data_IF_089756596027
#
_entry.id   IF_089756596027
#
_cell.length_a   1.000
_cell.length_b   1.000
_cell.length_c   1.000
_cell.angle_alpha   90.00
_cell.angle_beta   90.00
_cell.angle_gamma   90.00
#
_symmetry.space_group_name_H-M   'P 1'
#
loop_
_entity.id
_entity.type
_entity.pdbx_description
1 polymer ?
#
# COMPACT_ATOMS: atom_id res chain seq x y z
N UNK A 1 39.83 -27.03 -20.36
CA UNK A 1 38.40 -27.53 -20.49
C UNK A 1 37.62 -26.82 -19.89
N UNK A 2 37.27 -25.94 -19.99
CA UNK A 2 36.88 -24.90 -19.00
C UNK A 2 35.46 -25.06 -18.88
N UNK A 3 34.64 -25.57 -17.91
CA UNK A 3 33.29 -26.13 -17.32
C UNK A 3 33.15 -24.37 -17.27
N UNK A 4 32.08 -24.56 -18.30
CA UNK A 4 31.08 -23.18 -18.44
C UNK A 4 29.71 -24.05 -18.37
N UNK A 5 28.55 -23.61 -17.69
CA UNK A 5 27.16 -23.89 -17.71
C UNK A 5 27.01 -24.23 -16.31
N UNK A 6 27.25 -23.67 -15.05
CA UNK A 6 25.80 -23.90 -14.35
C UNK A 6 25.00 -22.32 -14.56
N UNK A 7 24.74 -22.22 -15.28
CA UNK A 7 23.12 -21.73 -15.84
C UNK A 7 22.14 -21.89 -14.93
N UNK A 8 22.36 -22.19 -13.85
CA UNK A 8 21.29 -22.35 -12.65
C UNK A 8 19.67 -21.32 -13.46
N UNK A 9 18.76 -22.63 -14.25
CA UNK A 9 17.75 -22.10 -14.65
C UNK A 9 16.71 -21.81 -13.59
N UNK A 10 16.93 -20.86 -12.55
CA UNK A 10 16.07 -20.43 -11.77
C UNK A 10 14.93 -20.16 -13.00
N UNK A 11 14.08 -20.95 -12.56
CA UNK A 11 12.43 -21.10 -13.48
C UNK A 11 11.52 -20.37 -12.03
N UNK A 12 11.99 -19.01 -12.72
CA UNK A 12 11.60 -18.08 -11.78
C UNK A 12 9.86 -17.95 -11.57
N UNK A 13 9.54 -18.82 -10.77
CA UNK A 13 8.23 -18.89 -9.87
C UNK A 13 7.57 -17.67 -9.53
N UNK A 14 6.82 -17.48 -9.19
CA UNK A 14 6.28 -16.13 -8.71
C UNK A 14 5.80 -16.51 -7.19
N UNK A 15 6.24 -15.61 -6.58
CA UNK A 15 6.26 -15.76 -4.97
C UNK A 15 4.87 -15.69 -4.75
N UNK A 16 3.99 -16.31 -4.51
CA UNK A 16 2.52 -16.01 -4.66
C UNK A 16 2.24 -15.34 -3.44
N UNK A 17 2.55 -15.79 -2.07
CA UNK A 17 2.17 -14.96 -0.57
C UNK A 17 2.67 -13.62 -1.17
N UNK A 18 3.65 -13.32 -1.31
CA UNK A 18 4.67 -12.02 -1.54
C UNK A 18 3.12 -11.61 -2.58
N UNK A 19 3.52 -11.53 -3.79
CA UNK A 19 2.38 -11.21 -4.57
C UNK A 19 0.86 -10.51 -4.16
N UNK A 20 0.30 -11.66 -3.08
CA UNK A 20 -0.95 -11.35 -2.23
C UNK A 20 -1.07 -10.41 -1.27
N UNK A 21 0.11 -10.40 -0.49
CA UNK A 21 0.66 -8.94 -0.14
C UNK A 21 0.57 -7.72 -0.49
N UNK A 22 1.45 -7.61 -1.28
CA UNK A 22 1.29 -6.42 -2.47
C UNK A 22 0.38 -6.30 -3.23
N UNK A 23 -0.25 -6.75 -3.97
CA UNK A 23 -1.68 -6.52 -4.76
C UNK A 23 -3.24 -6.06 -3.60
N UNK A 24 -3.24 -6.95 -2.54
CA UNK A 24 -3.97 -6.17 -1.48
C UNK A 24 -3.67 -4.68 -1.02
N UNK A 25 -2.62 -4.76 -0.31
CA UNK A 25 -2.01 -3.36 0.29
C UNK A 25 -2.06 -2.12 -1.03
N UNK A 26 -2.08 -2.79 -2.15
CA UNK A 26 -2.08 -1.88 -3.37
C UNK A 26 -3.56 -1.20 -3.83
N UNK A 27 -4.88 -2.53 -3.40
CA UNK A 27 -5.70 -1.75 -3.85
C UNK A 27 -6.09 -1.13 -2.73
N UNK A 28 -5.86 -1.50 -1.65
CA UNK A 28 -6.16 -0.43 -0.14
C UNK A 28 -5.84 0.58 -0.52
N UNK A 29 -4.51 0.90 -1.14
CA UNK A 29 -4.30 2.39 -1.62
C UNK A 29 -4.70 3.48 -2.42
N UNK A 30 -5.07 2.39 -3.64
CA UNK A 30 -5.92 2.49 -4.82
C UNK A 30 -6.68 3.17 -4.45
N UNK A 31 -7.53 2.70 -3.10
CA UNK A 31 -8.86 3.27 -2.89
C UNK A 31 -8.67 4.64 -2.17
N UNK A 32 -7.98 4.12 -1.17
CA UNK A 32 -7.11 5.27 -0.31
C UNK A 32 -7.36 6.84 -1.20
N UNK A 33 -6.41 6.28 -2.33
CA UNK A 33 -6.16 7.51 -3.70
C UNK A 33 -7.30 8.22 -3.88
N UNK A 34 -8.58 7.50 -4.27
CA UNK A 34 -9.57 7.71 -4.85
C UNK A 34 -10.71 8.37 -3.77
N UNK A 35 -10.36 7.97 -2.32
CA UNK A 35 -11.00 9.00 -1.44
C UNK A 35 -10.29 10.12 -1.72
N UNK A 36 -9.36 10.80 -1.48
CA UNK A 36 -8.75 11.86 -1.62
C UNK A 36 -9.17 12.32 -3.16
N UNK A 37 -9.12 11.66 -4.39
CA UNK A 37 -9.88 12.47 -5.00
C UNK A 37 -11.32 13.21 -5.12
N UNK A 38 -11.82 12.32 -4.62
CA UNK A 38 -13.15 12.69 -4.26
C UNK A 38 -13.43 13.74 -3.74
N UNK A 39 -12.99 13.86 -2.27
CA UNK A 39 -13.10 15.31 -1.85
C UNK A 39 -12.58 15.96 -2.48
N UNK A 40 -11.27 16.18 -3.33
CA UNK A 40 -10.79 17.26 -3.82
C UNK A 40 -11.72 17.72 -5.28
N UNK A 41 -12.45 17.01 -5.50
CA UNK A 41 -13.11 17.22 -6.88
C UNK A 41 -14.43 17.82 -6.16
N UNK A 42 -14.97 17.63 -5.30
CA UNK A 42 -15.72 18.42 -4.15
C UNK A 42 -15.80 19.90 -3.64
N UNK A 43 -14.65 20.45 -3.78
CA UNK A 43 -14.21 21.82 -4.10
C UNK A 43 -14.45 22.57 -5.08
N UNK A 44 -14.71 22.27 -5.93
CA UNK A 44 -15.11 22.81 -7.38
C UNK A 44 -13.86 23.02 -8.21
N UNK A 45 -14.29 23.59 -9.62
CA UNK A 45 -13.28 24.31 -10.23
C UNK A 45 -12.93 25.69 -9.95
N UNK A 46 -12.14 25.26 -8.90
CA UNK A 46 -10.92 26.18 -7.85
C UNK A 46 -9.24 26.08 -8.01
N UNK A 47 -8.56 27.44 -8.10
CA UNK A 47 -7.50 27.04 -7.71
C UNK A 47 -6.97 26.66 -6.45
N UNK A 48 -6.15 25.18 -6.55
CA UNK A 48 -5.25 24.55 -5.69
C UNK A 48 -5.03 25.95 -4.37
N UNK A 49 -4.26 26.93 -5.38
CA UNK A 49 -3.37 27.92 -3.99
C UNK A 49 -1.93 27.74 -3.66
N UNK A 50 -1.48 26.37 -4.06
CA UNK A 50 -0.38 25.54 -3.77
C UNK A 50 -0.14 23.96 -4.37
N UNK A 51 1.24 23.73 -4.48
CA UNK A 51 1.52 22.36 -4.25
C UNK A 51 0.86 21.57 -3.62
N UNK A 52 0.96 21.29 -2.25
CA UNK A 52 0.32 21.28 -0.95
C UNK A 52 -0.75 21.69 -0.81
N UNK A 53 -1.97 20.67 -0.92
CA UNK A 53 -3.58 20.82 -0.63
C UNK A 53 -4.22 20.51 0.70
N UNK A 54 -4.95 20.65 1.06
CA UNK A 54 -5.38 19.87 1.84
C UNK A 54 -6.81 19.26 1.36
N UNK A 55 -7.08 18.24 0.80
CA UNK A 55 -7.72 17.45 0.00
C UNK A 55 -9.29 17.75 0.72
N UNK A 56 -9.04 17.40 2.15
CA UNK A 56 -11.43 17.64 2.45
C UNK A 56 -11.22 19.08 2.93
N UNK A 57 -11.74 20.19 1.94
CA UNK A 57 -11.98 21.27 1.86
C UNK A 57 -12.46 21.67 3.45
N UNK A 58 -12.69 23.02 3.50
CA UNK A 58 -13.39 23.33 4.80
C UNK A 58 -15.21 22.99 4.64
N UNK A 59 -15.43 23.03 3.91
CA UNK A 59 -17.06 23.04 3.77
C UNK A 59 -17.37 20.85 4.20
N UNK A 60 -16.70 20.56 3.43
CA UNK A 60 -16.81 19.23 3.62
C UNK A 60 -15.82 18.39 5.13
N UNK A 61 -15.51 19.04 5.85
CA UNK A 61 -14.38 18.55 6.95
C UNK A 61 -15.59 18.25 7.98
N UNK A 62 -15.44 17.21 8.42
CA UNK A 62 -16.15 16.16 9.64
C UNK A 62 -15.84 16.37 10.65
N UNK A 63 -14.60 16.81 11.19
CA UNK A 63 -13.89 17.12 12.79
C UNK A 63 -12.40 18.05 12.59
N UNK A 64 -11.91 18.34 13.24
CA UNK A 64 -11.38 19.53 13.85
C UNK A 64 -9.78 19.52 12.73
N UNK A 65 -9.65 18.09 12.61
CA UNK A 65 -8.26 17.72 12.25
C UNK A 65 -8.20 17.02 11.09
N UNK A 66 -9.48 16.99 9.94
CA UNK A 66 -9.77 15.84 8.59
C UNK A 66 -9.45 16.78 7.81
N UNK A 67 -8.42 16.78 7.42
CA UNK A 67 -8.29 17.50 6.43
C UNK A 67 -7.29 16.93 5.09
N UNK A 68 -6.92 15.85 5.50
CA UNK A 68 -6.42 14.64 4.65
C UNK A 68 -5.43 15.16 3.70
N UNK A 69 -3.53 15.88 4.35
CA UNK A 69 -2.66 16.62 3.46
C UNK A 69 -2.28 15.46 1.61
N UNK A 70 -2.24 16.65 0.73
CA UNK A 70 -1.98 16.12 -0.72
C UNK A 70 -1.30 16.32 -1.28
N UNK A 71 -0.48 16.05 -2.10
CA UNK A 71 0.05 16.51 -3.06
C UNK A 71 -0.24 16.82 -4.83
N UNK A 72 -0.58 18.26 -5.38
CA UNK A 72 -0.21 18.20 -6.78
C UNK A 72 -0.06 18.87 -7.23
N UNK A 73 0.59 18.27 -8.59
CA UNK A 73 1.06 19.81 -9.47
C UNK A 73 -0.08 20.23 -10.46
N UNK A 74 -1.32 20.08 -10.37
CA UNK A 74 -2.49 20.55 -11.18
C UNK A 74 -2.93 21.42 -10.35
N UNK A 75 -2.62 22.48 -11.11
CA UNK A 75 -3.30 23.99 -10.18
C UNK A 75 -5.07 24.12 -9.88
N UNK A 76 -5.74 23.15 -10.24
CA UNK A 76 -6.64 22.57 -9.94
C UNK A 76 -7.49 22.16 -9.39
N UNK A 77 -8.71 22.22 -8.40
CA UNK A 77 -9.04 21.03 -7.56
C UNK A 77 -10.00 20.07 -7.83
N UNK A 78 -10.94 20.51 -9.05
CA UNK A 78 -11.73 19.63 -9.65
C UNK A 78 -10.97 18.91 -10.95
N UNK A 79 -9.84 19.14 -11.44
CA UNK A 79 -9.33 18.26 -12.33
C UNK A 79 -8.04 16.96 -11.87
N UNK A 80 -7.33 17.59 -10.27
CA UNK A 80 -6.96 16.88 -9.28
C UNK A 80 -7.09 16.08 -8.90
N UNK A 81 -8.68 15.95 -8.57
CA UNK A 81 -9.99 15.30 -7.78
C UNK A 81 -10.55 14.04 -8.78
N UNK A 82 -10.44 14.53 -10.28
CA UNK A 82 -10.86 13.51 -11.22
C UNK A 82 -9.41 12.46 -11.85
N UNK A 83 -8.31 13.39 -11.73
CA UNK A 83 -7.36 12.58 -12.14
C UNK A 83 -6.52 11.44 -10.84
N UNK A 84 -6.77 12.36 -9.22
CA UNK A 84 -6.37 11.14 -8.69
C UNK A 84 -7.53 9.86 -8.07
N UNK A 85 -8.73 10.03 -8.71
CA UNK A 85 -9.80 9.17 -8.75
C UNK A 85 -9.37 7.80 -9.81
N UNK A 86 -9.11 8.55 -11.58
CA UNK A 86 -8.79 8.01 -12.47
C UNK A 86 -7.64 6.64 -12.16
N UNK A 87 -6.46 7.64 -11.39
CA UNK A 87 -4.74 6.73 -11.05
C UNK A 87 -5.36 5.93 -10.40
N UNK A 88 -6.12 6.05 -9.29
CA UNK A 88 -6.42 5.21 -8.07
C UNK A 88 -7.32 4.30 -8.67
N UNK A 89 -8.02 4.04 -9.59
CA UNK A 89 -9.12 2.53 -10.34
C UNK A 89 -7.61 2.39 -10.88
N UNK A 90 -6.91 2.74 -11.86
CA UNK A 90 -5.53 2.21 -12.09
C UNK A 90 -4.68 1.50 -11.30
N UNK A 91 -3.96 2.17 -10.50
CA UNK A 91 -3.64 0.97 -9.41
C UNK A 91 -4.40 0.42 -8.71
N UNK A 92 -5.52 0.41 -8.62
CA UNK A 92 -6.47 -0.81 -7.99
C UNK A 92 -6.86 -2.21 -8.70
N UNK A 93 -6.73 -1.46 -10.30
CA UNK A 93 -6.35 -2.92 -11.58
C UNK A 93 -5.43 -3.27 -11.33
N UNK A 94 -4.85 -2.70 -11.36
CA UNK A 94 -3.24 -3.22 -12.08
C UNK A 94 -2.81 -3.84 -10.57
N UNK A 95 -2.75 -3.64 -9.67
CA UNK A 95 -2.75 -4.27 -8.33
C UNK A 95 -3.07 -5.64 -8.14
N UNK A 96 -4.45 -5.81 -8.73
CA UNK A 96 -5.41 -7.02 -8.70
C UNK A 96 -4.65 -7.94 -9.75
N UNK A 97 -4.93 -6.78 -11.21
CA UNK A 97 -4.57 -8.09 -12.10
C UNK A 97 -3.21 -8.57 -12.70
N UNK A 98 -2.54 -7.55 -12.32
CA UNK A 98 -0.85 -6.98 -12.71
C UNK A 98 0.52 -7.43 -11.82
N UNK A 99 0.28 -7.76 -10.73
CA UNK A 99 1.26 -7.89 -9.95
C UNK A 99 2.34 -9.59 -10.35
N UNK A 100 1.95 -10.37 -11.16
CA UNK A 100 2.10 -11.44 -11.43
C UNK A 100 3.40 -11.41 -12.65
N UNK A 101 3.53 -9.96 -13.53
CA UNK A 101 4.64 -9.67 -14.56
C UNK A 101 5.79 -8.98 -14.04
N UNK A 102 7.06 -9.35 -14.41
CA UNK A 102 8.25 -9.25 -14.44
C UNK A 102 8.43 -7.80 -13.75
N UNK A 103 7.52 -7.01 -14.88
CA UNK A 103 8.09 -5.51 -14.78
C UNK A 103 6.97 -4.52 -13.44
N UNK A 104 6.22 -6.13 -12.90
CA UNK A 104 5.20 -5.19 -12.01
C UNK A 104 5.82 -4.04 -10.91
N UNK A 105 7.03 -4.28 -10.19
CA UNK A 105 7.65 -3.25 -9.63
C UNK A 105 8.02 -2.20 -10.05
N UNK A 106 8.29 -1.65 -11.09
CA UNK A 106 8.58 -0.72 -11.84
C UNK A 106 7.12 0.23 -12.14
N UNK A 107 6.28 -0.65 -12.65
CA UNK A 107 4.76 -0.04 -12.87
C UNK A 107 4.04 0.18 -11.90
N UNK A 108 4.58 -0.40 -10.27
CA UNK A 108 3.73 0.00 -10.03
C UNK A 108 4.59 1.28 -8.95
N UNK A 109 5.73 1.56 -8.83
CA UNK A 109 6.48 2.49 -8.43
C UNK A 109 5.57 3.89 -9.31
N UNK A 110 5.40 3.36 -10.74
CA UNK A 110 5.39 4.55 -11.50
C UNK A 110 3.88 5.13 -11.31
N UNK A 111 3.26 4.21 -11.07
CA UNK A 111 1.98 4.56 -10.82
C UNK A 111 1.39 5.26 -8.97
N UNK A 112 2.12 4.84 -8.27
CA UNK A 112 2.53 5.60 -7.09
C UNK A 112 2.78 6.59 -7.02
N UNK A 113 4.40 7.04 -7.36
CA UNK A 113 4.64 8.28 -7.99
C UNK A 113 3.39 9.45 -8.83
N UNK A 114 2.89 8.80 -9.67
CA UNK A 114 1.73 9.64 -10.63
C UNK A 114 0.41 9.81 -9.63
N UNK A 115 0.04 8.76 -8.76
CA UNK A 115 -0.74 9.09 -7.44
C UNK A 115 -0.73 10.61 -6.41
N UNK A 116 0.64 10.38 -6.19
CA UNK A 116 0.87 11.29 -5.35
C UNK A 116 0.84 12.77 -5.94
N UNK A 117 1.41 12.72 -7.48
CA UNK A 117 1.57 14.12 -8.38
C UNK A 117 0.22 14.56 -8.46
N UNK A 118 -1.05 13.58 -8.52
CA UNK A 118 -2.41 14.55 -8.68
C UNK A 118 -3.43 14.32 -7.64
N UNK A 119 -2.53 14.27 -6.09
CA UNK A 119 -3.80 14.33 -5.48
C UNK A 119 -3.85 13.30 -3.95
N UNK A 120 -3.47 11.93 -4.94
CA UNK A 120 -3.54 10.54 -4.12
C UNK A 120 -2.93 10.35 -2.45
N UNK A 121 -2.71 11.78 -1.97
CA UNK A 121 -2.57 12.23 -0.55
C UNK A 121 -0.61 12.04 -0.03
N UNK A 122 -0.44 12.27 1.05
CA UNK A 122 1.16 12.72 0.91
C UNK A 122 1.32 11.16 2.38
N UNK A 123 0.36 10.75 2.97
CA UNK A 123 1.00 9.48 4.15
C UNK A 123 1.21 8.78 2.80
N UNK A 124 1.23 8.07 1.93
CA UNK A 124 1.15 6.72 1.21
C UNK A 124 2.64 6.87 0.64
N UNK A 125 3.51 8.13 0.53
CA UNK A 125 4.83 7.98 0.49
C UNK A 125 5.86 6.69 1.04
N UNK A 126 5.49 6.68 2.66
CA UNK A 126 5.58 5.77 3.62
C UNK A 126 5.71 4.58 2.91
N UNK A 127 4.17 4.14 2.89
CA UNK A 127 3.63 2.88 2.11
C UNK A 127 3.90 2.27 1.18
N UNK A 128 4.04 3.41 -0.19
CA UNK A 128 4.43 2.94 -1.58
C UNK A 128 5.86 2.33 -1.83
N UNK A 129 6.76 3.35 -0.85
CA UNK A 129 8.03 3.28 -0.97
C UNK A 129 8.85 1.45 -0.54
N UNK A 130 7.29 0.93 0.89
CA UNK A 130 7.91 -0.13 1.71
C UNK A 130 6.87 -1.28 0.21
N UNK A 131 5.89 -1.16 -0.09
CA UNK A 131 5.32 -2.20 -0.98
C UNK A 131 5.73 -2.54 -2.18
N UNK A 132 6.51 -0.89 -2.78
CA UNK A 132 7.82 -1.55 -4.12
C UNK A 132 8.77 -2.02 -3.75
N UNK A 133 9.39 -1.70 -2.40
CA UNK A 133 10.09 -2.68 -1.96
C UNK A 133 10.13 -4.24 -2.17
N UNK A 134 8.88 -4.48 -1.65
CA UNK A 134 8.32 -5.93 -1.18
C UNK A 134 8.03 -6.48 -2.20
N UNK A 135 7.14 -5.29 -3.55
CA UNK A 135 7.08 -5.98 -4.98
C UNK A 135 8.36 -6.60 -6.11
N UNK A 136 9.52 -5.67 -5.54
CA UNK A 136 10.76 -6.59 -6.44
C UNK A 136 11.20 -8.18 -5.75
N UNK A 137 10.35 -8.53 -4.69
CA UNK A 137 10.75 -9.76 -4.70
C UNK A 137 10.11 -10.74 -4.88
N UNK A 138 8.92 -10.14 -5.49
CA UNK A 138 7.55 -11.19 -6.45
C UNK A 138 8.30 -12.14 -6.98
N UNK A 139 9.42 -12.12 -7.96
CA UNK A 139 10.46 -13.19 -9.07
C UNK A 139 11.50 -13.23 -8.38
N UNK A 140 11.91 -12.59 -7.05
CA UNK A 140 13.29 -12.67 -6.98
C UNK A 140 13.83 -14.23 -6.10
N UNK A 141 14.57 -14.66 -6.01
CA UNK A 141 14.97 -15.66 -5.25
C UNK A 141 14.82 -15.55 -3.57
N UNK A 142 14.43 -15.88 -2.88
CA UNK A 142 14.51 -15.65 -1.44
C UNK A 142 15.68 -15.81 -0.52
N UNK A 143 17.06 -16.39 -1.21
CA UNK A 143 17.85 -16.94 -0.42
C UNK A 143 18.41 -16.42 0.33
N UNK A 144 18.52 -15.05 0.52
CA UNK A 144 18.72 -14.23 1.88
C UNK A 144 17.74 -14.54 3.43
N UNK A 145 16.23 -14.43 2.88
CA UNK A 145 15.26 -14.71 3.88
C UNK A 145 15.20 -16.36 4.09
N UNK A 146 15.62 -17.48 3.28
CA UNK A 146 15.94 -18.58 3.95
C UNK A 146 17.11 -18.55 4.98
N UNK A 147 18.18 -18.15 4.69
CA UNK A 147 18.83 -17.75 5.51
C UNK A 147 18.55 -17.01 6.73
N UNK A 148 17.89 -16.18 7.02
CA UNK A 148 17.26 -14.98 7.87
C UNK A 148 16.20 -16.05 8.67
N UNK A 149 15.47 -16.43 7.75
CA UNK A 149 14.32 -17.79 8.56
C UNK A 149 14.50 -19.17 8.61
N UNK A 150 14.93 -19.17 10.18
CA UNK A 150 15.35 -20.88 10.82
C UNK A 150 14.21 -21.89 10.23
N UNK A 151 14.66 -23.09 9.69
CA UNK A 151 13.32 -23.92 9.63
C UNK A 151 12.55 -24.23 10.65
N UNK A 152 12.35 -24.42 11.95
CA UNK A 152 11.63 -24.55 13.03
C UNK A 152 10.65 -23.13 12.95
N UNK A 153 11.20 -21.80 12.59
CA UNK A 153 10.07 -20.84 12.75
C UNK A 153 9.37 -21.14 11.22
N UNK A 154 9.89 -21.18 10.10
CA UNK A 154 8.86 -20.80 8.79
C UNK A 154 7.14 -21.70 8.86
N UNK A 155 7.26 -22.75 9.51
CA UNK A 155 5.89 -22.92 9.55
C UNK A 155 4.68 -22.56 10.22
N UNK A 156 5.34 -22.13 11.66
CA UNK A 156 4.53 -20.57 12.17
C UNK A 156 4.15 -19.89 11.61
N UNK A 157 5.29 -18.97 11.09
CA UNK A 157 4.73 -17.87 10.43
C UNK A 157 4.08 -17.78 8.88
N UNK A 158 4.44 -18.82 8.45
CA UNK A 158 3.71 -19.45 7.15
C UNK A 158 2.14 -19.23 7.35
N UNK A 159 1.82 -19.84 8.46
CA UNK A 159 0.38 -20.26 8.95
C UNK A 159 -0.61 -18.73 8.95
N UNK A 160 0.17 -17.82 9.14
CA UNK A 160 -0.18 -16.52 10.02
C UNK A 160 -0.42 -15.34 9.24
N UNK A 161 0.67 -15.75 7.50
CA UNK A 161 0.50 -14.49 6.71
C UNK A 161 -0.69 -13.79 6.57
N UNK A 162 -1.64 -14.41 5.98
CA UNK A 162 -2.66 -13.91 5.54
C UNK A 162 -3.73 -12.93 6.69
N UNK A 163 -3.61 -13.82 8.17
CA UNK A 163 -4.22 -12.90 9.07
C UNK A 163 -2.99 -11.82 9.60
N UNK A 164 -2.32 -11.63 9.28
CA UNK A 164 -0.96 -10.26 9.15
C UNK A 164 -1.70 -9.38 8.70
N UNK A 165 -1.86 -9.78 7.18
CA UNK A 165 -2.34 -9.25 5.70
C UNK A 165 -3.64 -8.61 6.19
N UNK A 166 -4.93 -9.49 7.04
CA UNK A 166 -6.32 -9.13 7.09
C UNK A 166 -6.30 -7.77 7.99
N UNK A 167 -5.41 -8.32 9.39
CA UNK A 167 -5.32 -7.38 10.37
C UNK A 167 -4.50 -5.72 9.84
N UNK A 168 -3.80 -5.90 8.93
CA UNK A 168 -3.08 -5.09 8.82
C UNK A 168 -4.16 -3.82 7.46
N UNK A 169 -4.57 -4.62 6.39
CA UNK A 169 -5.32 -3.88 5.79
C UNK A 169 -6.90 -3.07 6.60
N UNK A 170 -7.21 -4.30 7.84
CA UNK A 170 -8.30 -3.93 8.41
C UNK A 170 -7.70 -2.35 8.99
N UNK A 171 -7.19 -2.23 10.01
CA UNK A 171 -6.51 -1.31 10.47
C UNK A 171 -6.17 -0.03 9.60
N UNK A 172 -5.95 0.11 8.53
CA UNK A 172 -5.00 0.62 7.63
C UNK A 172 -6.71 1.40 6.73
N UNK A 173 -7.40 0.51 6.65
CA UNK A 173 -8.53 1.12 6.19
C UNK A 173 -9.78 1.92 7.52
N UNK A 174 -9.58 1.29 8.77
CA UNK A 174 -9.81 2.14 9.70
C UNK A 174 -9.85 2.97 10.34
N UNK A 175 -8.22 3.26 9.97
CA UNK A 175 -7.08 4.48 9.85
C UNK A 175 -8.17 5.18 9.21
N UNK A 176 -8.05 5.10 7.98
CA UNK A 176 -8.58 5.66 6.90
C UNK A 176 -10.00 6.52 7.37
N UNK A 177 -10.82 5.70 8.03
CA UNK A 177 -12.13 6.09 8.35
C UNK A 177 -11.95 7.05 8.93
N UNK A 178 -10.90 6.95 10.23
CA UNK A 178 -10.99 7.73 11.08
C UNK A 178 -10.51 9.30 10.98
N UNK A 179 -9.63 9.25 9.75
CA UNK A 179 -9.11 10.54 9.27
C UNK A 179 -9.73 11.31 8.56
N UNK A 180 -10.89 10.78 7.58
CA UNK A 180 -12.25 11.50 6.66
C UNK A 180 -12.70 12.04 8.01
N UNK A 181 -13.64 10.81 8.72
CA UNK A 181 -15.01 11.37 9.16
C UNK A 181 -14.58 11.48 11.06
N UNK A 182 -13.53 11.56 11.53
CA UNK A 182 -12.92 11.80 12.98
C UNK A 182 -14.27 11.02 13.72
N UNK A 183 -14.26 9.78 13.49
CA UNK A 183 -15.10 8.79 14.56
C UNK A 183 -14.11 7.56 14.83
N UNK A 184 -13.79 7.00 16.26
CA UNK A 184 -14.06 6.11 16.56
C UNK A 184 -14.78 5.46 18.20
N UNK A 185 -15.10 4.47 18.27
CA UNK A 185 -16.01 4.33 19.34
C UNK A 185 -15.86 4.87 20.59
N UNK A 186 -16.68 5.73 21.13
CA UNK A 186 -16.75 6.16 22.42
C UNK A 186 -15.86 7.47 22.74
N UNK A 187 -15.35 7.99 21.51
CA UNK A 187 -14.21 8.99 21.83
C UNK A 187 -14.96 10.61 20.48
N UNK A 188 -14.96 11.41 21.32
CA UNK A 188 -15.38 12.51 20.71
C UNK A 188 -13.99 13.78 21.40
N UNK A 189 -13.26 13.47 21.36
CA UNK A 189 -12.14 14.66 21.71
C UNK A 189 -11.46 14.12 20.51
N UNK A 190 -10.60 15.49 20.14
CA UNK A 190 -10.38 15.37 18.09
C UNK A 190 -8.84 15.14 18.50
N UNK A 191 -7.97 15.17 19.52
CA UNK A 191 -6.78 15.30 19.85
C UNK A 191 -6.44 13.66 20.54
N UNK A 192 -7.56 12.68 20.81
CA UNK A 192 -7.09 11.65 21.22
C UNK A 192 -7.82 10.36 19.80
N UNK A 193 -8.84 11.32 19.04
CA UNK A 193 -8.83 10.98 17.81
C UNK A 193 -7.49 10.88 16.60
N UNK A 194 -7.16 11.74 16.67
CA UNK A 194 -5.72 11.99 16.09
C UNK A 194 -4.80 10.87 16.81
N UNK A 195 -4.51 10.37 17.76
CA UNK A 195 -3.46 9.71 18.50
C UNK A 195 -3.89 8.49 17.76
N UNK A 196 -5.21 7.96 18.18
CA UNK A 196 -6.12 6.63 17.67
C UNK A 196 -5.80 6.63 16.15
N UNK A 197 -6.00 7.34 15.22
CA UNK A 197 -5.79 7.28 13.77
C UNK A 197 -4.04 7.33 13.48
N UNK A 198 -3.08 8.12 14.40
CA UNK A 198 -1.12 7.54 14.14
C UNK A 198 -1.54 6.52 14.72
N UNK A 199 -1.85 5.98 15.87
CA UNK A 199 -1.46 4.54 16.46
C UNK A 199 -1.56 3.45 15.53
N UNK A 200 -3.48 3.22 15.13
CA UNK A 200 -3.74 2.21 14.28
C UNK A 200 -3.15 2.63 12.80
N UNK A 201 -2.43 3.50 12.37
CA UNK A 201 -1.76 2.86 11.32
C UNK A 201 0.12 2.73 11.39
N UNK A 202 0.31 3.16 12.66
CA UNK A 202 1.70 2.61 12.60
C UNK A 202 1.60 1.45 12.95
N UNK A 203 0.67 0.82 13.74
CA UNK A 203 0.29 -0.55 14.25
C UNK A 203 -0.32 -1.62 12.76
N UNK A 204 -0.99 -0.69 11.72
CA UNK A 204 -1.14 -1.54 10.34
C UNK A 204 -0.04 -1.65 9.65
N UNK A 205 1.15 -0.53 10.13
CA UNK A 205 2.34 -0.77 8.93
C UNK A 205 3.34 -2.18 9.71
N UNK A 206 3.28 -1.74 11.09
CA UNK A 206 3.71 -3.27 11.79
C UNK A 206 3.52 -4.74 11.38
N UNK A 207 2.02 -4.87 10.77
CA UNK A 207 1.57 -5.96 10.73
C UNK A 207 1.76 -6.18 8.97
N UNK A 208 1.62 -5.09 8.51
CA UNK A 208 2.37 -4.58 6.64
C UNK A 208 3.31 -5.98 6.71
N UNK A 209 4.43 -4.94 7.89
CA UNK A 209 6.03 -5.70 7.78
C UNK A 209 6.03 -7.35 7.90
N UNK A 210 5.21 -7.82 8.99
CA UNK A 210 5.13 -8.65 9.47
C UNK A 210 4.29 -9.73 8.34
N UNK A 211 3.33 -9.28 7.71
CA UNK A 211 3.00 -10.22 6.63
C UNK A 211 3.38 -10.52 5.77
N UNK A 212 4.68 -9.42 5.55
CA UNK A 212 5.70 -9.92 4.03
C UNK A 212 6.71 -10.89 4.95
N UNK A 213 6.92 -10.80 6.06
CA UNK A 213 8.32 -11.56 6.47
C UNK A 213 7.79 -12.89 6.65
N UNK A 214 6.12 -13.16 6.87
CA UNK A 214 5.72 -14.15 6.84
C UNK A 214 5.19 -14.85 5.74
N UNK A 215 4.83 -13.92 4.75
CA UNK A 215 4.25 -14.24 3.03
C UNK A 215 6.39 -14.72 2.77
N UNK A 216 7.18 -14.44 3.06
CA UNK A 216 8.55 -15.36 2.36
C UNK A 216 8.87 -16.59 3.11
N UNK A 217 8.37 -16.67 4.43
CA UNK A 217 8.46 -18.00 4.76
C UNK A 217 7.88 -19.10 4.32
N UNK A 218 6.21 -18.60 3.61
CA UNK A 218 5.40 -19.67 2.81
C UNK A 218 5.84 -19.38 1.38
N UNK A 219 6.30 -18.84 0.53
CA UNK A 219 6.83 -18.82 -0.21
C UNK A 219 8.09 -19.72 -0.39
N UNK A 220 8.73 -19.82 0.69
CA UNK A 220 10.22 -20.55 0.68
C UNK A 220 9.69 -22.34 1.18
N UNK A 221 8.74 -22.03 2.27
CA UNK A 221 8.07 -23.38 2.53
C UNK A 221 7.58 -24.48 0.89
N UNK A 222 6.90 -23.52 0.20
CA UNK A 222 6.36 -23.76 -1.06
C UNK A 222 7.24 -24.49 -2.41
N UNK A 223 8.13 -23.34 -2.34
CA UNK A 223 9.48 -23.65 -3.28
C UNK A 223 10.31 -24.79 -2.61
N UNK A 224 9.98 -25.21 -1.39
CA UNK A 224 10.94 -26.56 -1.22
C UNK A 224 9.78 -27.69 -1.45
N UNK A 225 9.04 -27.74 -1.43
CA UNK A 225 7.99 -28.93 -1.53
C UNK A 225 7.04 -28.62 -3.09
N UNK A 226 7.69 -28.92 -4.43
CA UNK A 226 6.92 -29.02 -5.47
C UNK A 226 5.62 -29.80 -5.68
N UNK A 227 4.43 -29.54 -5.25
CA UNK A 227 3.29 -30.52 -5.77
C UNK A 227 3.52 -31.60 -7.17
#
# INVERSE_FOLDING_TARGET
MKQRELKAVVVGGVNRAIKTVVAVMGAVFGIGGMGHGFFEALQGNKPTGGLFIEAIGPAHRFWEHGREPAFTIIPNFLVTGIAAIAVGIVVLVWSLGFMHRKQAPAVFLGLFILLLLVGGGVAQVIFFTILWAFSTRIHAPLSWWKKKLPPSVRPGLARRWAYWLAASAALIIFTLQVAIFGWAPGVTDPDALSLIMVATLGTGLLFLVLAFISACAADIIHGENPA
#
